data_IF_562561202565
#
_entry.id   IF_562561202565
#
_cell.length_a   1.000
_cell.length_b   1.000
_cell.length_c   1.000
_cell.angle_alpha   90.00
_cell.angle_beta   90.00
_cell.angle_gamma   90.00
#
_symmetry.space_group_name_H-M   'P 1'
#
loop_
_entity.id
_entity.type
_entity.pdbx_description
1 polymer ?
#
# COMPACT_ATOMS: atom_id res chain seq x y z
N UNK A 1 24.24 14.26 -2.79
CA UNK A 1 24.01 14.32 -1.82
C UNK A 1 22.71 13.19 -1.93
N UNK A 2 22.89 12.16 -1.45
CA UNK A 2 22.34 11.66 -0.76
C UNK A 2 21.08 11.36 -0.32
N UNK A 3 20.24 11.37 -1.24
CA UNK A 3 18.89 11.67 -0.34
C UNK A 3 18.38 10.19 0.31
N UNK A 4 18.85 10.03 1.18
CA UNK A 4 18.88 8.89 2.12
C UNK A 4 17.68 9.19 2.84
N UNK A 5 16.95 7.81 2.11
CA UNK A 5 15.40 8.36 2.93
C UNK A 5 15.46 7.59 4.43
N UNK A 6 14.73 8.04 5.18
CA UNK A 6 14.31 7.58 6.40
C UNK A 6 13.52 6.96 6.63
N UNK A 7 12.95 5.70 6.91
CA UNK A 7 12.38 4.72 7.06
C UNK A 7 11.25 5.48 7.18
N UNK A 8 11.17 5.84 8.50
CA UNK A 8 10.47 6.25 9.36
C UNK A 8 9.18 7.24 8.61
N UNK A 9 9.92 7.75 8.10
CA UNK A 9 9.40 9.09 6.80
C UNK A 9 8.42 8.37 6.09
N UNK A 10 9.11 7.31 5.27
CA UNK A 10 8.54 6.74 4.28
C UNK A 10 7.29 6.29 4.74
N UNK A 11 7.42 5.78 6.03
CA UNK A 11 6.03 4.91 6.89
C UNK A 11 4.98 5.36 6.70
N UNK A 12 5.26 7.18 7.03
CA UNK A 12 4.69 7.78 6.93
C UNK A 12 3.75 8.81 6.36
N UNK A 13 4.84 8.69 5.14
CA UNK A 13 4.29 9.40 4.13
C UNK A 13 3.16 8.96 3.36
N UNK A 14 2.09 9.97 3.58
CA UNK A 14 0.78 9.87 2.84
C UNK A 14 0.47 10.06 1.24
N UNK A 15 -0.02 8.38 0.85
CA UNK A 15 0.12 8.86 -0.53
C UNK A 15 -1.09 9.70 -1.08
N UNK A 16 -0.58 10.41 -1.67
CA UNK A 16 -1.07 11.87 -2.30
C UNK A 16 -2.31 11.59 -3.07
N UNK A 17 -3.72 11.03 -2.44
CA UNK A 17 -5.03 10.82 -3.10
C UNK A 17 -5.23 12.27 -3.66
N UNK A 18 -6.05 11.99 -4.89
CA UNK A 18 -6.55 13.12 -5.59
C UNK A 18 -7.98 13.55 -4.50
N UNK A 19 -8.25 15.00 -3.93
CA UNK A 19 -9.42 15.36 -3.55
C UNK A 19 -10.53 14.93 -4.52
N UNK A 20 -10.49 14.92 -5.89
CA UNK A 20 -11.86 14.90 -6.01
C UNK A 20 -11.99 13.61 -7.28
N UNK A 21 -11.13 12.55 -6.83
CA UNK A 21 -11.22 10.84 -6.72
C UNK A 21 -12.24 10.25 -6.24
N UNK A 22 -13.12 9.93 -7.53
CA UNK A 22 -14.45 9.04 -6.46
C UNK A 22 -14.65 7.65 -6.04
N UNK A 23 -15.18 7.02 -5.35
CA UNK A 23 -15.00 6.25 -4.69
C UNK A 23 -14.36 4.86 -5.49
N UNK A 24 -15.35 5.00 -6.97
CA UNK A 24 -14.74 4.12 -7.61
C UNK A 24 -13.40 3.96 -8.12
N UNK A 25 -12.73 4.89 -8.48
CA UNK A 25 -11.41 4.86 -8.80
C UNK A 25 -10.67 5.20 -7.77
N UNK A 26 -11.02 4.88 -6.31
CA UNK A 26 -10.06 4.94 -5.11
C UNK A 26 -10.35 3.33 -4.56
N UNK A 27 -10.93 2.57 -5.30
CA UNK A 27 -10.91 1.36 -4.81
C UNK A 27 -10.20 0.34 -6.15
N UNK A 28 -10.47 1.35 -7.07
CA UNK A 28 -9.85 0.61 -8.21
C UNK A 28 -8.16 0.55 -8.03
N UNK A 29 -7.51 1.95 -7.53
CA UNK A 29 -6.54 2.07 -6.84
C UNK A 29 -5.86 1.46 -5.83
N UNK A 30 -6.53 1.15 -4.80
CA UNK A 30 -6.54 0.05 -3.78
C UNK A 30 -5.94 -1.05 -3.87
N UNK A 31 -6.94 -1.55 -5.48
CA UNK A 31 -7.17 -2.33 -5.90
C UNK A 31 -5.60 -3.22 -6.17
N UNK A 32 -5.25 -2.27 -6.85
CA UNK A 32 -4.06 -2.53 -7.82
C UNK A 32 -2.62 -2.60 -6.68
N UNK A 33 -3.05 -1.45 -5.80
CA UNK A 33 -1.67 -1.26 -5.20
C UNK A 33 -1.46 -2.66 -3.99
N UNK A 34 -2.67 -2.82 -3.79
CA UNK A 34 -2.81 -4.32 -3.01
C UNK A 34 -2.45 -5.80 -4.02
N UNK A 35 -2.80 -5.66 -5.05
CA UNK A 35 -2.21 -6.88 -5.86
C UNK A 35 -0.34 -6.61 -6.11
N UNK A 36 -0.36 -5.64 -5.99
CA UNK A 36 1.58 -5.30 -6.48
C UNK A 36 1.84 -6.10 -4.63
N UNK A 37 1.63 -6.19 -3.95
CA UNK A 37 1.76 -6.20 -2.41
C UNK A 37 1.85 -7.65 -2.36
N UNK A 38 0.39 -8.07 -2.85
CA UNK A 38 0.24 -9.78 -3.10
C UNK A 38 1.62 -10.38 -4.33
N UNK A 39 1.85 -9.57 -5.30
CA UNK A 39 2.73 -10.38 -6.14
C UNK A 39 4.05 -10.40 -5.70
N UNK A 40 4.42 -9.28 -4.89
CA UNK A 40 5.50 -8.80 -3.78
C UNK A 40 5.79 -10.26 -3.32
N UNK A 41 4.09 -10.54 -2.29
CA UNK A 41 4.70 -11.56 -1.52
C UNK A 41 4.70 -12.83 -1.76
N UNK A 42 4.32 -13.39 -2.82
CA UNK A 42 4.16 -14.73 -3.91
C UNK A 42 5.71 -14.36 -4.17
N UNK A 43 6.40 -13.56 -5.04
CA UNK A 43 7.93 -13.80 -5.25
C UNK A 43 8.76 -13.95 -3.99
N UNK A 44 8.22 -13.42 -2.84
CA UNK A 44 9.33 -13.81 -2.05
C UNK A 44 9.22 -15.16 -1.49
N UNK A 45 8.03 -15.18 -1.42
CA UNK A 45 7.54 -17.10 -0.52
C UNK A 45 8.34 -18.34 -1.70
N UNK A 46 8.20 -17.63 -2.95
CA UNK A 46 9.33 -18.49 -4.09
C UNK A 46 10.72 -18.56 -3.82
N UNK A 47 11.38 -17.24 -3.53
CA UNK A 47 12.32 -17.26 -3.21
C UNK A 47 13.06 -18.26 -2.33
N UNK A 48 12.16 -18.24 -0.85
CA UNK A 48 12.48 -18.48 0.44
C UNK A 48 12.06 -20.10 0.18
N UNK A 49 11.22 -20.75 -1.03
CA UNK A 49 11.19 -22.13 -1.40
C UNK A 49 12.07 -22.65 -2.10
N UNK A 50 13.10 -21.81 -3.12
CA UNK A 50 14.03 -22.45 -3.62
C UNK A 50 15.55 -22.47 -2.81
N UNK A 51 15.18 -22.77 -2.05
CA UNK A 51 16.51 -23.15 -1.41
C UNK A 51 17.80 -22.19 -0.88
N UNK A 52 18.22 -21.06 -2.02
CA UNK A 52 18.54 -20.18 -1.77
C UNK A 52 18.42 -19.19 -0.09
N UNK A 53 19.00 -19.06 0.71
CA UNK A 53 19.29 -18.08 1.69
C UNK A 53 19.45 -16.82 1.10
N UNK A 54 17.59 -16.06 1.72
CA UNK A 54 17.56 -14.96 1.32
C UNK A 54 18.52 -14.27 2.38
N UNK A 55 19.10 -13.61 2.10
CA UNK A 55 19.87 -12.29 2.57
C UNK A 55 19.37 -11.57 3.89
N UNK A 56 18.99 -11.15 5.11
CA UNK A 56 18.01 -10.54 6.25
C UNK A 56 17.74 -8.95 5.83
N UNK A 57 18.71 -8.66 4.79
CA UNK A 57 18.85 -7.33 4.85
C UNK A 57 17.75 -7.18 3.39
N UNK A 58 17.87 -7.76 2.82
CA UNK A 58 17.00 -8.13 1.26
C UNK A 58 15.47 -8.74 1.73
N UNK A 59 15.52 -9.69 2.80
CA UNK A 59 14.13 -9.83 3.43
C UNK A 59 13.80 -8.85 3.84
N UNK A 60 14.21 -8.01 4.64
CA UNK A 60 13.54 -6.85 5.60
C UNK A 60 12.64 -5.86 4.15
N UNK A 61 14.42 -5.73 3.71
CA UNK A 61 13.40 -4.45 2.65
C UNK A 61 12.13 -4.84 1.76
N UNK A 62 12.24 -6.33 1.60
CA UNK A 62 10.89 -6.80 0.66
C UNK A 62 9.50 -6.78 1.76
N UNK A 63 9.83 -7.15 2.86
CA UNK A 63 8.56 -7.08 3.64
C UNK A 63 8.30 -5.65 4.11
N UNK A 64 9.27 -4.74 3.99
CA UNK A 64 8.93 -3.25 3.87
C UNK A 64 8.15 -2.78 3.19
N UNK A 65 8.57 -3.06 1.80
CA UNK A 65 7.83 -2.87 0.34
C UNK A 65 6.47 -3.45 0.44
N UNK A 66 6.30 -4.51 0.92
CA UNK A 66 4.97 -5.08 1.16
C UNK A 66 4.06 -4.37 2.03
N UNK A 67 4.86 -3.97 3.26
CA UNK A 67 4.03 -3.24 4.34
C UNK A 67 3.13 -1.88 3.27
N UNK A 68 4.36 -0.95 2.86
CA UNK A 68 4.34 0.21 2.21
C UNK A 68 3.01 0.20 1.71
N UNK A 69 2.83 -1.18 0.29
CA UNK A 69 2.06 -0.97 -0.47
C UNK A 69 0.74 -1.66 -0.24
N UNK A 70 0.81 -1.98 0.79
CA UNK A 70 -0.96 -2.65 2.00
C UNK A 70 -1.05 -1.32 2.21
N UNK A 71 -0.36 -0.35 2.62
CA UNK A 71 -0.51 0.89 4.05
C UNK A 71 -1.31 1.80 2.38
N UNK A 72 -0.69 1.90 1.30
CA UNK A 72 -1.55 2.84 0.49
C UNK A 72 -2.59 2.07 -0.09
N UNK A 73 -2.66 0.71 -0.24
CA UNK A 73 -4.25 0.45 -0.31
C UNK A 73 -5.16 0.77 0.55
N UNK A 74 -4.66 0.15 1.91
CA UNK A 74 -5.52 0.78 2.67
C UNK A 74 -6.17 2.30 3.23
N UNK A 75 -4.86 3.46 2.49
CA UNK A 75 -5.47 4.49 2.49
C UNK A 75 -6.21 4.78 1.51
N UNK A 76 -6.45 4.28 0.06
CA UNK A 76 -7.24 4.26 -0.79
C UNK A 76 -8.71 3.44 -0.59
N UNK A 77 -8.67 2.87 0.40
CA UNK A 77 -10.12 2.06 0.70
C UNK A 77 -11.00 2.87 1.87
N UNK A 78 -9.83 3.25 2.33
CA UNK A 78 -10.62 4.10 3.65
C UNK A 78 -11.10 5.25 3.12
N UNK A 79 -10.29 6.29 2.39
CA UNK A 79 -10.76 7.12 1.86
C UNK A 79 -12.48 6.91 0.81
N UNK A 80 -12.25 5.45 -0.02
CA UNK A 80 -13.38 5.37 -0.37
C UNK A 80 -14.52 5.16 0.00
N UNK A 81 -14.44 4.65 1.31
CA UNK A 81 -15.37 4.42 1.84
C UNK A 81 -16.25 5.88 2.67
N UNK A 82 -15.50 6.84 2.98
CA UNK A 82 -15.71 8.18 3.40
C UNK A 82 -16.19 8.44 2.14
N UNK A 83 -15.98 8.63 1.19
CA UNK A 83 -16.51 8.94 0.18
C UNK A 83 -17.50 8.26 -0.40
N UNK A 84 -17.98 7.31 -0.06
CA UNK A 84 -19.74 6.68 0.10
C UNK A 84 -20.49 7.29 0.89
N UNK A 85 -19.49 6.90 1.99
CA UNK A 85 -20.27 7.49 3.60
C UNK A 85 -21.44 8.62 2.86
N UNK A 86 -20.67 9.80 2.82
CA UNK A 86 -20.33 10.88 1.92
C UNK A 86 -21.87 11.22 1.37
N UNK A 87 -21.30 10.73 0.32
CA UNK A 87 -22.54 10.61 -1.05
C UNK A 87 -23.45 10.10 -0.50
N UNK A 88 -24.06 9.25 0.16
CA UNK A 88 -24.75 8.86 0.79
C UNK A 88 -26.03 9.29 1.57
N UNK A 89 -25.67 10.63 1.41
CA UNK A 89 -26.90 11.10 2.32
C UNK A 89 -25.49 11.93 3.30
N UNK A 90 -24.47 11.35 3.17
CA UNK A 90 -23.55 12.18 3.80
C UNK A 90 -23.74 12.89 5.38
N UNK A 91 -24.82 12.35 6.00
CA UNK A 91 -25.02 13.32 7.33
C UNK A 91 -24.49 11.75 8.10
N UNK A 92 -23.69 12.29 8.84
CA UNK A 92 -23.65 11.44 10.07
C UNK A 92 -24.96 11.49 10.70
N UNK A 93 -25.65 10.77 11.19
CA UNK A 93 -26.72 11.31 12.16
C UNK A 93 -26.73 10.93 13.65
#
# INVERSE_FOLDING_TARGET
MSASIDPAKVRRASYPIDPEATAHELLNDATKWLQYARSLAELLADLVHESDPVDGKRMALSLEAIGALTHIGLQCTAQAHARVCWEQGGLPM
#
